data_IF_384315274093
#
_entry.id   IF_384315274093
#
_cell.length_a   1.000
_cell.length_b   1.000
_cell.length_c   1.000
_cell.angle_alpha   90.00
_cell.angle_beta   90.00
_cell.angle_gamma   90.00
#
_symmetry.space_group_name_H-M   'P 1'
#
loop_
_entity.id
_entity.type
_entity.pdbx_description
1 polymer ?
#
# COMPACT_ATOMS: atom_id res chain seq x y z
N UNK A 1 42.19 10.20 57.51
CA UNK A 1 42.77 9.76 56.24
C UNK A 1 41.29 8.42 55.94
N UNK A 2 40.31 9.15 55.48
CA UNK A 2 39.90 9.37 53.77
C UNK A 2 39.30 7.86 53.65
N UNK A 3 38.34 7.72 53.20
CA UNK A 3 37.61 7.26 51.66
C UNK A 3 36.28 7.47 51.81
N UNK A 4 35.73 8.35 51.79
CA UNK A 4 34.73 9.06 50.78
C UNK A 4 33.55 7.98 49.98
N UNK A 5 32.49 8.30 50.47
CA UNK A 5 31.08 7.80 49.62
C UNK A 5 31.13 8.17 48.22
N UNK A 6 31.01 6.79 48.03
CA UNK A 6 30.65 6.99 46.16
C UNK A 6 29.16 6.64 45.95
N UNK A 7 28.11 7.42 45.77
CA UNK A 7 27.16 7.74 45.36
C UNK A 7 27.34 7.56 43.65
N UNK A 8 27.19 6.18 43.36
CA UNK A 8 26.71 5.53 41.97
C UNK A 8 25.29 5.88 41.72
N UNK A 9 25.21 7.44 41.40
CA UNK A 9 24.14 7.71 40.34
C UNK A 9 24.47 6.72 39.03
N UNK A 10 23.25 5.71 38.78
CA UNK A 10 23.29 5.06 37.57
C UNK A 10 22.41 6.30 37.23
N UNK A 11 22.86 7.45 36.58
CA UNK A 11 22.11 7.66 35.23
C UNK A 11 21.42 7.17 34.19
N UNK A 12 20.23 6.69 34.17
CA UNK A 12 19.62 6.44 33.63
C UNK A 12 19.49 7.29 32.37
N UNK A 13 20.43 6.74 31.29
CA UNK A 13 20.32 7.61 29.89
C UNK A 13 19.20 6.57 29.84
N UNK A 14 17.98 7.59 29.50
CA UNK A 14 17.08 7.32 28.93
C UNK A 14 17.09 7.37 27.36
N UNK A 15 17.67 6.15 26.86
CA UNK A 15 18.12 6.16 25.31
C UNK A 15 16.44 7.12 24.42
N UNK A 16 17.00 7.89 24.20
CA UNK A 16 16.04 8.31 22.87
C UNK A 16 16.56 7.36 21.71
N UNK A 17 15.62 6.54 21.37
CA UNK A 17 15.96 5.72 20.41
C UNK A 17 15.11 6.68 19.48
N UNK A 18 15.94 7.38 18.39
CA UNK A 18 15.97 8.22 17.40
C UNK A 18 15.29 7.00 16.32
N UNK A 19 14.61 7.77 15.54
CA UNK A 19 13.88 6.25 14.45
C UNK A 19 14.65 6.80 13.90
N UNK A 20 15.19 5.88 13.62
CA UNK A 20 16.91 5.62 12.24
C UNK A 20 16.17 5.75 10.97
N UNK A 21 16.45 6.66 9.94
CA UNK A 21 15.98 6.71 8.50
C UNK A 21 16.18 5.59 7.61
N UNK A 22 15.33 5.01 6.96
CA UNK A 22 15.54 4.05 5.44
C UNK A 22 15.14 4.83 4.56
N UNK A 23 15.32 4.07 3.57
CA UNK A 23 14.59 4.44 1.72
C UNK A 23 13.41 3.58 1.74
N UNK A 24 12.37 4.28 1.18
CA UNK A 24 11.15 3.92 0.39
C UNK A 24 11.03 4.11 -1.29
N UNK A 25 11.18 2.44 -1.52
CA UNK A 25 11.04 2.48 -3.40
C UNK A 25 10.51 1.58 -3.45
N UNK A 26 10.26 1.30 -5.07
CA UNK A 26 9.44 1.02 -5.30
C UNK A 26 8.84 1.24 -7.36
N UNK A 27 7.51 0.63 -7.68
CA UNK A 27 6.89 0.62 -9.25
C UNK A 27 5.95 1.25 -8.96
N UNK A 28 5.59 2.25 -10.04
CA UNK A 28 3.89 2.56 -9.91
C UNK A 28 3.50 2.20 -11.09
N UNK A 29 2.66 1.74 -11.12
CA UNK A 29 1.56 0.64 -13.05
C UNK A 29 0.47 1.63 -12.77
N UNK A 30 0.21 1.94 -14.44
CA UNK A 30 -1.17 2.23 -14.48
C UNK A 30 -2.79 1.08 -14.34
N UNK A 31 -3.31 2.07 -14.46
CA UNK A 31 -4.71 1.56 -14.65
C UNK A 31 -4.54 0.06 -15.50
N UNK A 32 -3.42 -0.09 -16.65
CA UNK A 32 -3.51 -1.39 -17.52
C UNK A 32 -2.64 -2.66 -16.82
N UNK A 33 -2.40 -1.96 -15.81
CA UNK A 33 -0.63 -2.93 -15.11
C UNK A 33 0.75 -2.67 -15.68
N UNK A 34 0.52 -1.55 -16.59
CA UNK A 34 2.09 -1.38 -17.67
C UNK A 34 2.56 -0.12 -16.50
N UNK A 35 3.91 -0.01 -16.40
CA UNK A 35 5.00 1.17 -15.23
C UNK A 35 4.21 2.26 -15.76
N UNK A 36 4.34 3.29 -15.16
CA UNK A 36 3.94 4.81 -15.15
C UNK A 36 4.81 6.05 -14.94
N UNK A 37 5.94 5.45 -15.92
CA UNK A 37 6.24 7.00 -15.99
C UNK A 37 5.99 8.60 -15.47
N UNK A 38 7.07 9.50 -15.19
CA UNK A 38 6.49 10.63 -15.13
C UNK A 38 5.93 11.24 -14.28
N UNK A 39 5.11 10.33 -13.57
CA UNK A 39 4.53 10.53 -12.09
C UNK A 39 4.71 11.21 -10.94
N UNK A 40 4.43 11.90 -10.53
CA UNK A 40 4.65 12.84 -9.36
C UNK A 40 4.26 12.25 -8.04
N UNK A 41 5.33 12.07 -7.01
CA UNK A 41 5.09 11.13 -5.58
C UNK A 41 5.58 12.36 -4.66
N UNK A 42 4.80 12.25 -3.73
CA UNK A 42 5.00 13.14 -2.31
C UNK A 42 4.85 12.40 -1.16
N UNK A 43 5.59 12.70 0.03
CA UNK A 43 5.16 12.10 1.42
C UNK A 43 5.22 13.87 2.25
N UNK A 44 4.00 14.21 1.75
CA UNK A 44 3.86 15.77 2.43
C UNK A 44 3.82 16.38 4.06
N UNK A 45 3.83 15.02 5.02
CA UNK A 45 4.98 15.49 6.22
C UNK A 45 5.96 15.64 6.28
N UNK A 46 6.41 15.09 5.63
CA UNK A 46 8.49 15.38 5.49
C UNK A 46 8.61 16.21 4.11
N UNK A 47 8.03 16.58 3.73
CA UNK A 47 8.32 17.46 2.37
C UNK A 47 9.02 16.83 1.57
N UNK A 48 8.92 15.60 1.22
CA UNK A 48 9.82 15.29 0.16
C UNK A 48 9.01 14.88 -1.14
N UNK A 49 9.58 14.91 -2.37
CA UNK A 49 9.09 15.19 -3.68
C UNK A 49 9.66 14.26 -4.37
N UNK A 50 9.25 13.11 -5.09
CA UNK A 50 9.90 12.23 -5.73
C UNK A 50 9.16 12.06 -7.69
N UNK A 51 9.78 12.08 -8.72
CA UNK A 51 9.23 11.59 -9.79
C UNK A 51 9.71 9.97 -10.37
N UNK A 52 8.86 9.22 -10.84
CA UNK A 52 8.88 7.83 -11.44
C UNK A 52 9.34 7.90 -12.34
N UNK A 53 10.92 6.85 -12.76
CA UNK A 53 11.75 6.80 -14.11
C UNK A 53 10.39 6.28 -15.21
N UNK A 54 11.23 5.89 -16.34
CA UNK A 54 10.93 5.67 -17.30
C UNK A 54 10.60 3.80 -17.35
N UNK A 55 11.10 3.42 -16.34
CA UNK A 55 10.69 2.20 -16.10
C UNK A 55 8.75 1.94 -14.90
N UNK A 56 8.87 2.98 -14.44
CA UNK A 56 7.73 3.36 -13.40
C UNK A 56 8.74 3.28 -11.97
N UNK A 57 9.82 3.05 -11.80
CA UNK A 57 10.70 3.21 -10.50
C UNK A 57 10.58 4.53 -9.81
N UNK A 58 10.49 4.19 -8.72
CA UNK A 58 10.83 5.51 -7.33
C UNK A 58 11.61 5.50 -6.42
N UNK A 59 12.05 6.47 -5.82
CA UNK A 59 12.88 6.31 -4.43
C UNK A 59 12.60 7.30 -3.31
N UNK A 60 12.38 7.19 -2.27
CA UNK A 60 12.60 8.59 -1.24
C UNK A 60 13.54 8.28 -0.44
N UNK A 61 14.31 9.12 -0.30
CA UNK A 61 15.88 8.51 0.55
C UNK A 61 15.35 9.16 2.13
N UNK A 62 16.16 8.87 2.90
CA UNK A 62 16.22 8.89 4.56
C UNK A 62 14.53 9.25 5.00
N UNK A 63 13.84 8.53 4.67
CA UNK A 63 12.53 8.35 5.41
C UNK A 63 12.43 7.80 6.86
N UNK A 64 12.48 9.13 8.37
CA UNK A 64 12.27 7.72 9.16
C UNK A 64 11.62 6.70 9.31
N UNK A 65 11.89 6.57 10.37
CA UNK A 65 10.75 4.78 10.75
C UNK A 65 9.25 5.30 11.31
N UNK A 66 8.49 4.80 10.76
CA UNK A 66 6.76 5.19 11.14
C UNK A 66 6.29 5.03 9.96
N UNK A 67 4.53 5.12 10.11
CA UNK A 67 4.09 5.13 9.01
C UNK A 67 3.63 6.35 8.35
N UNK A 68 4.18 6.15 6.67
CA UNK A 68 3.98 7.69 5.91
C UNK A 68 3.11 7.24 5.04
N UNK A 69 2.65 8.78 4.32
CA UNK A 69 1.68 8.72 3.61
C UNK A 69 2.36 8.96 2.64
N UNK A 70 2.43 8.03 0.70
CA UNK A 70 2.72 8.54 -0.33
C UNK A 70 1.42 8.83 -0.91
N UNK A 71 1.25 10.31 -1.65
CA UNK A 71 0.35 10.70 -2.22
C UNK A 71 0.96 10.96 -3.92
N UNK A 72 0.52 10.15 -4.90
CA UNK A 72 0.50 10.70 -5.99
C UNK A 72 -0.33 11.76 -6.57
N UNK A 73 0.52 12.55 -7.00
CA UNK A 73 -0.47 14.05 -7.63
C UNK A 73 0.01 14.30 -9.45
N UNK A 74 -1.20 14.84 -9.50
CA UNK A 74 -1.55 15.09 -10.55
C UNK A 74 -1.84 17.29 -10.27
N UNK A 75 -0.56 17.22 -10.76
CA UNK A 75 -0.33 18.89 -11.01
C UNK A 75 -0.04 19.36 -9.43
N UNK A 76 -0.73 20.46 -8.80
CA UNK A 76 -0.65 20.54 -7.19
C UNK A 76 -1.65 19.43 -6.05
N UNK A 77 -2.83 18.33 -7.06
CA UNK A 77 -3.92 18.24 -6.49
C UNK A 77 -2.80 16.22 -6.07
N UNK A 78 -3.31 15.69 -4.81
CA UNK A 78 -2.95 14.00 -4.42
C UNK A 78 -4.15 13.60 -5.42
N UNK A 79 -3.96 13.18 -5.84
CA UNK A 79 -5.35 12.02 -6.48
C UNK A 79 -5.44 10.76 -6.18
N UNK A 80 -4.87 10.25 -5.28
CA UNK A 80 -4.39 8.61 -4.22
C UNK A 80 -3.46 8.79 -3.50
N UNK A 81 -3.67 8.65 -2.56
CA UNK A 81 -2.67 8.54 -0.87
C UNK A 81 -2.48 6.51 -0.41
N UNK A 82 -1.35 6.29 -0.41
CA UNK A 82 -1.06 4.67 -0.34
C UNK A 82 -0.27 4.89 1.16
N UNK A 83 -0.29 4.04 2.16
CA UNK A 83 -0.32 4.05 3.38
C UNK A 83 1.46 2.92 3.15
N UNK A 84 2.76 3.37 3.95
CA UNK A 84 3.59 2.45 3.83
C UNK A 84 4.49 2.59 5.35
N UNK A 85 5.04 1.66 5.51
CA UNK A 85 5.45 1.67 7.01
C UNK A 85 7.27 1.28 6.93
N UNK A 86 7.76 2.17 7.32
CA UNK A 86 9.24 2.01 7.47
C UNK A 86 9.71 1.51 8.81
N UNK A 87 10.20 0.38 9.30
CA UNK A 87 10.82 -0.17 9.89
C UNK A 87 12.20 0.57 10.27
N UNK A 88 12.40 0.22 11.59
CA UNK A 88 13.94 0.98 11.99
C UNK A 88 14.71 0.62 11.49
N UNK A 89 15.39 1.64 10.71
CA UNK A 89 16.94 1.30 9.88
C UNK A 89 17.05 0.53 9.13
N UNK A 90 15.56 0.08 8.27
CA UNK A 90 15.27 -0.95 7.51
C UNK A 90 14.78 0.42 6.05
N UNK A 91 15.12 -0.08 5.33
CA UNK A 91 14.48 -0.19 3.78
C UNK A 91 12.64 -0.39 3.44
N UNK A 92 11.85 0.42 3.27
CA UNK A 92 10.82 -0.07 2.83
C UNK A 92 10.28 -0.14 1.31
N UNK A 93 9.58 -1.64 0.65
CA UNK A 93 9.05 -1.26 -0.51
C UNK A 93 7.41 -1.40 -0.57
N UNK A 94 7.26 0.16 -1.38
CA UNK A 94 5.70 -0.08 -2.23
C UNK A 94 5.83 -0.19 -3.19
N UNK A 95 5.15 -0.94 -4.22
CA UNK A 95 4.16 -0.57 -5.46
C UNK A 95 3.38 0.17 -5.43
N UNK A 96 2.24 0.92 -6.12
CA UNK A 96 1.45 1.77 -6.39
C UNK A 96 0.37 1.36 -7.80
N UNK A 97 -0.27 1.24 -7.67
CA UNK A 97 -1.19 0.98 -8.84
C UNK A 97 -2.37 2.21 -8.70
N UNK A 98 -2.19 2.92 -9.84
CA UNK A 98 -2.75 3.96 -10.28
C UNK A 98 -4.44 4.07 -10.39
N UNK A 99 -5.17 3.91 -9.22
CA UNK A 99 -7.13 3.55 -9.87
C UNK A 99 -7.18 4.88 -10.32
N UNK A 100 -8.06 5.22 -10.95
CA UNK A 100 -8.81 6.23 -11.41
C UNK A 100 -10.23 6.21 -10.46
N UNK A 101 -10.22 7.22 -9.92
CA UNK A 101 -11.47 7.35 -9.16
C UNK A 101 -12.71 7.46 -9.51
N UNK A 102 -13.00 7.43 -10.93
CA UNK A 102 -14.24 7.23 -11.82
C UNK A 102 -13.98 5.20 -11.66
N UNK A 103 -12.73 4.73 -12.08
CA UNK A 103 -12.79 3.18 -11.96
C UNK A 103 -13.23 2.66 -10.56
N UNK A 104 -12.83 3.09 -9.45
CA UNK A 104 -13.00 3.22 -8.06
C UNK A 104 -14.63 3.18 -7.93
N UNK A 105 -15.01 4.58 -8.49
CA UNK A 105 -16.33 4.42 -8.14
C UNK A 105 -17.41 3.60 -8.94
N UNK A 106 -17.31 3.43 -10.17
CA UNK A 106 -17.74 2.28 -11.13
C UNK A 106 -17.55 0.93 -10.71
N UNK A 107 -16.34 0.61 -9.72
CA UNK A 107 -16.33 -0.85 -9.15
C UNK A 107 -17.36 -0.83 -7.77
N UNK A 108 -16.70 0.22 -7.22
CA UNK A 108 -17.86 0.27 -5.60
C UNK A 108 -18.76 0.75 -5.35
N UNK A 109 -19.65 1.82 -6.81
CA UNK A 109 -20.68 1.30 -6.82
C UNK A 109 -21.75 0.81 -7.49
N UNK A 110 -21.34 -0.35 -8.33
CA UNK A 110 -21.57 -1.82 -8.65
C UNK A 110 -21.69 -2.62 -7.46
N UNK A 111 -20.95 -2.72 -6.86
CA UNK A 111 -20.05 -4.14 -6.04
C UNK A 111 -20.34 -3.70 -4.81
N UNK A 112 -20.88 -2.45 -4.15
CA UNK A 112 -21.52 -1.95 -3.01
C UNK A 112 -22.71 -1.28 -2.61
N UNK A 113 -24.08 -1.44 -3.18
CA UNK A 113 -25.22 -0.49 -2.90
C UNK A 113 -24.97 -0.13 -1.38
N UNK A 114 -24.35 0.52 -0.77
CA UNK A 114 -24.29 0.74 0.81
C UNK A 114 -25.58 1.05 1.33
N UNK A 115 -26.62 1.76 0.48
CA UNK A 115 -27.78 2.56 1.11
C UNK A 115 -28.59 2.10 -0.09
N UNK A 116 -28.85 1.03 -0.71
CA UNK A 116 -30.33 0.80 -1.33
C UNK A 116 -31.43 0.52 -1.02
N UNK A 117 -32.07 1.40 -0.72
CA UNK A 117 -33.31 0.86 -0.28
C UNK A 117 -34.69 0.24 -0.96
N UNK A 118 -33.92 -0.42 -2.45
CA UNK A 118 -35.04 -0.76 -3.33
C UNK A 118 -34.26 -2.60 -3.66
N UNK A 119 -33.47 -2.71 -2.94
CA UNK A 119 -33.27 -4.66 -3.07
C UNK A 119 -32.08 -4.65 -4.19
N UNK A 120 -31.79 -3.82 -4.58
CA UNK A 120 -30.41 -4.18 -5.35
C UNK A 120 -29.21 -4.36 -5.29
N UNK A 121 -29.38 -4.61 -3.46
CA UNK A 121 -28.58 -5.37 -2.68
C UNK A 121 -28.21 -6.82 -2.85
N UNK A 122 -29.83 -7.79 -2.90
CA UNK A 122 -30.35 -8.56 -2.85
C UNK A 122 -30.15 -9.70 -3.61
N UNK A 123 -30.05 -8.45 -5.13
CA UNK A 123 -30.08 -8.50 -6.49
C UNK A 123 -28.16 -9.05 -6.68
N UNK A 124 -27.60 -8.49 -6.83
CA UNK A 124 -26.48 -8.72 -6.26
C UNK A 124 -25.86 -9.61 -6.26
N UNK A 125 -26.18 -9.76 -4.48
CA UNK A 125 -25.92 -11.18 -3.95
C UNK A 125 -26.46 -11.66 -4.55
N UNK A 126 -27.59 -12.20 -5.27
CA UNK A 126 -28.15 -13.72 -5.73
C UNK A 126 -26.94 -14.14 -7.25
N UNK A 127 -27.46 -12.55 -8.08
CA UNK A 127 -26.65 -12.91 -9.59
C UNK A 127 -24.89 -13.09 -9.25
N UNK A 128 -24.22 -13.26 -7.99
CA UNK A 128 -22.97 -13.49 -7.39
C UNK A 128 -22.99 -14.84 -7.49
N UNK A 129 -24.57 -15.56 -6.51
CA UNK A 129 -24.35 -16.83 -6.36
C UNK A 129 -24.48 -17.97 -7.50
N UNK A 130 -25.57 -17.33 -8.20
CA UNK A 130 -26.16 -18.02 -9.54
C UNK A 130 -24.63 -18.12 -10.48
N UNK A 131 -24.06 -17.13 -10.82
CA UNK A 131 -22.55 -17.37 -11.37
C UNK A 131 -21.53 -18.58 -10.96
N UNK A 132 -21.04 -18.36 -9.28
CA UNK A 132 -21.05 -19.18 -8.54
C UNK A 132 -20.93 -20.70 -8.72
N UNK A 133 -22.31 -20.84 -8.96
CA UNK A 133 -22.88 -22.30 -9.25
C UNK A 133 -23.04 -22.63 -10.66
N UNK A 134 -22.86 -21.86 -11.64
CA UNK A 134 -22.79 -21.69 -12.97
C UNK A 134 -21.07 -22.52 -13.23
N UNK A 135 -19.98 -21.64 -12.52
CA UNK A 135 -18.63 -21.97 -12.87
C UNK A 135 -19.05 -23.30 -12.10
N UNK A 136 -19.11 -23.69 -10.95
CA UNK A 136 -19.59 -25.17 -10.30
C UNK A 136 -19.28 -26.18 -11.24
N UNK A 137 -20.59 -25.16 -11.98
CA UNK A 137 -21.53 -26.62 -13.21
C UNK A 137 -20.32 -27.13 -14.45
N UNK A 138 -19.84 -25.54 -14.43
CA UNK A 138 -18.58 -25.76 -15.61
C UNK A 138 -17.47 -26.05 -15.80
N UNK A 139 -17.12 -26.25 -14.38
CA UNK A 139 -15.66 -26.97 -14.06
C UNK A 139 -16.12 -28.73 -14.29
N UNK A 140 -15.30 -29.19 -15.84
CA UNK A 140 -15.50 -31.00 -16.06
C UNK A 140 -15.23 -31.63 -14.36
N UNK A 141 -16.23 -32.05 -14.16
CA UNK A 141 -16.31 -32.78 -13.32
C UNK A 141 -15.09 -34.12 -13.34
N UNK A 142 -13.85 -33.88 -13.26
CA UNK A 142 -12.33 -35.08 -13.46
C UNK A 142 -10.97 -34.23 -13.84
N UNK A 143 -10.66 -32.75 -13.99
CA UNK A 143 -10.01 -32.53 -13.71
C UNK A 143 -10.05 -31.76 -12.59
N UNK A 144 -9.29 -31.88 -11.57
CA UNK A 144 -8.75 -31.43 -10.67
C UNK A 144 -7.34 -30.06 -11.19
N UNK A 145 -7.83 -29.41 -11.43
CA UNK A 145 -7.19 -27.96 -11.54
C UNK A 145 -6.51 -27.27 -10.06
N UNK A 146 -5.35 -28.51 -9.56
CA UNK A 146 -4.48 -27.97 -8.99
C UNK A 146 -4.66 -26.35 -8.73
N UNK A 147 -5.17 -25.82 -8.00
CA UNK A 147 -5.16 -24.62 -7.37
C UNK A 147 -3.69 -23.88 -7.44
N UNK A 148 -2.76 -23.51 -8.44
CA UNK A 148 -1.33 -23.25 -8.44
C UNK A 148 -1.37 -21.66 -7.93
N UNK A 149 -1.79 -21.52 -6.53
CA UNK A 149 -0.95 -19.96 -6.51
C UNK A 149 0.06 -20.01 -6.73
N UNK A 150 0.48 -18.94 -7.63
CA UNK A 150 1.24 -19.08 -8.40
C UNK A 150 2.26 -18.14 -7.60
N UNK A 151 2.79 -19.01 -6.36
CA UNK A 151 3.93 -17.95 -5.38
C UNK A 151 4.62 -16.87 -6.41
N UNK A 152 4.47 -15.66 -6.26
CA UNK A 152 5.55 -14.96 -6.93
C UNK A 152 7.09 -15.01 -5.88
N UNK A 153 7.48 -16.30 -5.82
CA UNK A 153 9.22 -16.51 -5.37
C UNK A 153 9.97 -16.30 -6.80
N UNK A 154 10.81 -15.09 -6.80
CA UNK A 154 11.57 -14.69 -7.40
C UNK A 154 11.94 -13.44 -7.68
#
# INVERSE_FOLDING_TARGET
MRIAAFLLGVSSLCAASGAQAGDIAGTVYDARGEPAAAVQLEIAELGLTTVTGADGSYRFADVLAGEHRIAVLQGSQAIQRVLVNVDDGSDASRNIVMVSRRAVNGFLGSAFPAEAEDGTGEQAFSRALELADQMTREIPMGEAREWRWRDLDG
#
